data_IF_052245353603
#
_entry.id   IF_052245353603
#
_cell.length_a   1.000
_cell.length_b   1.000
_cell.length_c   1.000
_cell.angle_alpha   90.00
_cell.angle_beta   90.00
_cell.angle_gamma   90.00
#
_symmetry.space_group_name_H-M   'P 1'
#
loop_
_entity.id
_entity.type
_entity.pdbx_description
1 polymer ?
#
# COMPACT_ATOMS: atom_id res chain seq x y z
N UNK A 1 2.94 -5.50 2.83
CA UNK A 1 2.55 -5.06 2.03
C UNK A 1 3.16 -3.92 1.41
N UNK A 2 3.66 -3.36 0.51
CA UNK A 2 4.20 -2.38 -0.11
C UNK A 2 3.22 -1.44 -1.47
N UNK A 3 2.56 -0.11 -1.13
CA UNK A 3 1.63 0.58 -2.02
C UNK A 3 2.33 1.40 -2.63
N UNK A 4 2.01 1.64 -3.74
CA UNK A 4 2.31 2.98 -4.26
C UNK A 4 1.55 3.80 -4.64
N UNK A 5 1.22 5.37 -3.92
CA UNK A 5 -0.09 5.94 -4.68
C UNK A 5 0.25 7.29 -5.63
N UNK A 6 -0.24 7.07 -6.64
CA UNK A 6 -0.25 8.24 -7.35
C UNK A 6 -1.54 9.78 -7.64
N UNK A 7 -1.12 10.23 -6.98
CA UNK A 7 -1.99 11.38 -6.76
C UNK A 7 -2.00 12.28 -7.97
N UNK A 8 -2.79 12.27 -9.08
CA UNK A 8 -2.86 13.31 -10.03
C UNK A 8 -2.77 15.07 -9.93
N UNK A 9 -4.07 14.81 -8.89
CA UNK A 9 -4.04 16.70 -8.89
C UNK A 9 -2.68 17.61 -8.80
N UNK A 10 -1.62 16.61 -7.58
CA UNK A 10 -0.60 17.27 -7.70
C UNK A 10 0.25 16.64 -8.10
N UNK A 11 0.45 15.47 -9.22
CA UNK A 11 1.76 15.11 -9.79
C UNK A 11 2.59 14.54 -8.57
N UNK A 12 1.78 14.03 -7.81
CA UNK A 12 3.05 13.36 -6.70
C UNK A 12 3.08 12.15 -6.53
N UNK A 13 3.61 11.41 -5.98
CA UNK A 13 3.70 9.74 -5.45
C UNK A 13 4.15 9.56 -4.20
N UNK A 14 3.14 8.67 -3.58
CA UNK A 14 3.52 8.25 -1.95
C UNK A 14 3.76 6.96 -1.81
N UNK A 15 5.11 6.57 -1.62
CA UNK A 15 5.01 5.25 -0.86
C UNK A 15 4.69 5.25 0.09
N UNK A 16 4.45 3.55 0.58
CA UNK A 16 3.40 3.39 2.05
C UNK A 16 3.95 1.47 2.18
N UNK A 17 4.28 0.99 3.40
CA UNK A 17 3.90 -0.05 3.70
C UNK A 17 3.60 -0.33 4.96
N UNK A 18 2.67 -2.02 4.71
CA UNK A 18 2.35 -2.18 6.67
C UNK A 18 2.98 -3.54 6.37
N UNK A 19 3.09 -4.52 7.33
CA UNK A 19 2.82 -5.42 7.80
C UNK A 19 1.72 -5.97 8.57
N UNK A 20 1.36 -7.55 7.92
CA UNK A 20 -0.08 -8.50 8.58
C UNK A 20 0.53 -9.86 8.61
N UNK A 21 -0.51 -10.36 9.43
CA UNK A 21 0.16 -11.31 10.23
C UNK A 21 -0.27 -12.71 9.08
N UNK A 22 -1.71 -12.44 8.40
CA UNK A 22 -2.06 -13.14 7.55
C UNK A 22 -2.45 -12.54 6.54
N UNK A 23 -3.47 -13.20 5.19
CA UNK A 23 -4.05 -12.52 4.21
C UNK A 23 -4.93 -12.27 4.17
N UNK A 24 -6.42 -12.25 5.33
CA UNK A 24 -7.31 -11.62 5.42
C UNK A 24 -7.18 -10.60 6.20
N UNK A 25 -6.12 -10.33 7.30
CA UNK A 25 -5.71 -8.72 8.04
C UNK A 25 -5.03 -8.03 6.92
N UNK A 26 -3.99 -8.41 5.85
CA UNK A 26 -3.37 -7.88 4.75
C UNK A 26 -4.63 -7.38 3.75
N UNK A 27 -5.77 -8.09 3.57
CA UNK A 27 -6.73 -7.59 2.63
C UNK A 27 -7.69 -6.36 3.33
N UNK A 28 -8.00 -6.61 4.84
CA UNK A 28 -8.89 -5.76 5.29
C UNK A 28 -8.30 -4.16 5.64
N UNK A 29 -6.76 -4.69 6.00
CA UNK A 29 -5.57 -3.39 6.28
C UNK A 29 -5.43 -2.38 4.98
N UNK A 30 -5.35 -3.35 3.80
CA UNK A 30 -5.67 -2.45 2.46
C UNK A 30 -6.55 -1.92 1.90
N UNK A 31 -8.05 -1.70 2.56
CA UNK A 31 -9.08 -1.65 2.42
C UNK A 31 -9.04 -0.51 3.40
N UNK A 32 -9.20 -0.51 4.51
CA UNK A 32 -8.86 0.73 5.65
C UNK A 32 -8.00 1.85 4.99
N UNK A 33 -6.58 1.21 4.58
CA UNK A 33 -5.59 2.18 4.19
C UNK A 33 -5.88 3.19 2.49
N UNK A 34 -6.16 2.20 2.18
CA UNK A 34 -6.82 3.26 0.24
C UNK A 34 -8.20 3.95 1.14
N UNK A 35 -8.84 3.53 2.24
CA UNK A 35 -10.24 4.98 2.19
C UNK A 35 -9.80 6.20 3.01
N UNK A 36 -8.11 5.64 3.78
CA UNK A 36 -7.70 6.41 4.84
C UNK A 36 -6.93 7.65 3.51
N UNK A 37 -5.92 6.67 2.77
CA UNK A 37 -5.18 7.77 1.74
C UNK A 37 -6.54 8.97 0.89
N UNK A 38 -7.38 8.13 0.32
CA UNK A 38 -8.37 8.83 -0.28
C UNK A 38 -8.76 10.03 0.50
N UNK A 39 -9.20 10.06 1.80
CA UNK A 39 -10.04 11.18 2.70
C UNK A 39 -8.54 12.31 2.87
N UNK A 40 -7.63 11.73 2.82
CA UNK A 40 -6.68 12.51 3.75
C UNK A 40 -4.90 13.24 2.20
N UNK A 41 -6.00 12.89 1.15
CA UNK A 41 -4.94 12.84 -0.24
C UNK A 41 -4.33 14.74 0.28
N UNK A 42 -5.36 15.52 0.45
CA UNK A 42 -4.67 17.77 0.45
C UNK A 42 -3.82 17.44 1.98
N UNK A 43 -4.11 16.84 2.54
CA UNK A 43 -3.24 17.05 3.90
C UNK A 43 -2.16 16.16 3.99
N UNK A 44 -1.81 14.74 3.28
CA UNK A 44 -0.81 13.99 2.48
C UNK A 44 -0.09 14.91 1.96
N UNK A 45 -0.68 15.77 1.09
CA UNK A 45 0.69 16.40 0.12
C UNK A 45 0.77 17.96 0.27
N UNK A 46 0.65 18.35 1.25
CA UNK A 46 0.58 19.55 2.28
C UNK A 46 1.63 19.38 3.11
N UNK A 47 1.95 17.85 3.89
CA UNK A 47 3.26 17.55 4.77
C UNK A 47 4.19 16.67 3.86
N UNK A 48 3.81 16.19 2.75
CA UNK A 48 4.45 15.40 2.36
C UNK A 48 5.55 16.27 1.00
N UNK A 49 5.25 17.19 0.24
CA UNK A 49 5.66 18.07 -0.60
C UNK A 49 6.15 19.29 -0.39
N UNK A 50 4.97 20.08 0.54
CA UNK A 50 4.85 21.78 0.77
C UNK A 50 6.33 21.84 1.86
N UNK A 51 6.62 20.81 2.74
CA UNK A 51 7.59 20.92 3.37
C UNK A 51 8.55 19.98 3.65
N UNK A 52 9.44 19.70 2.95
CA UNK A 52 10.32 18.84 2.49
C UNK A 52 11.22 18.40 3.98
N UNK A 53 11.38 19.62 4.94
CA UNK A 53 12.06 19.46 6.71
C UNK A 53 10.78 18.42 7.22
N UNK A 54 9.66 18.34 7.14
CA UNK A 54 8.17 17.92 8.16
C UNK A 54 7.78 16.42 7.62
N UNK A 55 8.83 15.89 6.85
CA UNK A 55 8.43 14.18 6.46
C UNK A 55 8.00 13.00 7.68
N UNK A 56 9.13 13.97 8.52
CA UNK A 56 8.20 13.47 10.64
C UNK A 56 7.06 13.65 10.95
N UNK A 57 6.33 14.85 10.45
CA UNK A 57 4.89 15.03 10.62
C UNK A 57 3.79 13.58 9.79
N UNK A 58 4.48 13.43 8.17
CA UNK A 58 3.76 12.49 7.47
C UNK A 58 3.66 11.18 8.14
N UNK A 59 5.23 11.10 8.87
CA UNK A 59 5.34 9.40 9.37
C UNK A 59 4.22 9.08 10.28
N UNK A 60 4.37 10.13 11.15
CA UNK A 60 3.75 10.00 12.37
C UNK A 60 1.86 9.83 12.32
N UNK A 61 1.04 11.07 11.32
CA UNK A 61 0.22 10.42 10.83
C UNK A 61 -0.52 9.32 9.95
N UNK A 62 0.51 8.75 8.86
CA UNK A 62 0.93 7.45 8.61
C UNK A 62 0.75 6.74 9.56
N UNK A 63 1.65 6.58 10.52
CA UNK A 63 1.31 5.35 11.69
C UNK A 63 0.58 5.58 12.60
N UNK A 64 -1.00 6.75 12.90
CA UNK A 64 -1.85 6.20 13.49
C UNK A 64 -2.89 5.84 12.38
N UNK A 65 -2.57 5.50 11.18
CA UNK A 65 -3.59 4.75 10.56
C UNK A 65 -2.50 2.79 10.01
N UNK A 66 -1.38 2.78 11.04
CA UNK A 66 -0.98 1.91 10.96
C UNK A 66 -0.16 1.48 9.48
N UNK A 67 0.17 2.75 8.95
CA UNK A 67 0.55 2.82 7.60
C UNK A 67 2.46 3.34 8.14
N UNK A 68 3.26 2.93 7.32
CA UNK A 68 4.89 3.64 7.18
C UNK A 68 5.43 3.98 5.93
N UNK A 69 6.18 5.32 5.91
CA UNK A 69 6.72 5.76 4.61
C UNK A 69 7.52 4.47 4.07
N UNK A 70 7.47 4.45 3.07
CA UNK A 70 8.52 3.29 2.11
C UNK A 70 9.45 4.16 1.31
N UNK A 71 10.62 4.23 2.12
CA UNK A 71 11.51 5.34 1.19
C UNK A 71 12.34 4.43 0.46
N UNK A 72 12.29 3.71 -0.01
CA UNK A 72 13.11 2.78 -0.87
C UNK A 72 13.19 2.96 -2.27
N UNK A 73 14.16 3.64 -2.67
CA UNK A 73 14.10 4.14 -4.04
C UNK A 73 13.58 2.93 -5.35
N UNK A 74 13.77 2.00 -4.96
CA UNK A 74 13.17 0.87 -5.88
C UNK A 74 11.65 0.10 -5.41
N UNK A 75 10.66 0.94 -6.10
CA UNK A 75 9.48 -0.10 -5.98
C UNK A 75 9.05 -1.94 -6.31
N UNK A 76 8.39 -2.57 -6.00
CA UNK A 76 8.33 -3.49 -6.18
C UNK A 76 8.18 -3.96 -7.87
N UNK A 77 9.02 -5.09 -9.00
CA UNK A 77 8.84 -4.97 -10.07
C UNK A 77 7.47 -5.70 -10.75
N UNK A 78 6.87 -6.01 -9.91
CA UNK A 78 5.51 -6.69 -10.19
C UNK A 78 4.33 -5.67 -9.02
N UNK A 79 3.42 -5.03 -9.40
CA UNK A 79 2.70 -4.66 -9.31
C UNK A 79 1.07 -4.74 -9.74
N UNK A 80 -0.04 -4.59 -8.54
CA UNK A 80 -1.65 -4.38 -9.12
C UNK A 80 -2.11 -3.15 -9.26
N UNK A 81 -2.38 -2.48 -10.27
CA UNK A 81 -2.72 -1.16 -9.98
C UNK A 81 -4.34 -1.24 -10.32
N UNK A 82 -4.50 -0.17 -9.00
CA UNK A 82 -6.22 -0.38 -8.77
C UNK A 82 -6.00 1.78 -9.32
N UNK A 83 -7.10 2.12 -9.60
CA UNK A 83 -7.31 3.76 -9.67
C UNK A 83 -9.01 3.94 -9.02
N UNK A 84 -8.55 4.60 -8.09
CA UNK A 84 -9.53 5.05 -7.03
C UNK A 84 -9.82 6.92 -7.17
N UNK A 85 -11.21 7.32 -7.63
CA UNK A 85 -11.49 8.30 -7.25
C UNK A 85 -11.68 8.96 -5.95
N UNK A 86 -11.25 10.05 -5.35
CA UNK A 86 -10.94 10.75 -4.21
C UNK A 86 -12.26 10.79 -3.47
N UNK A 87 -12.67 11.13 -2.75
CA UNK A 87 -14.05 11.19 -1.34
C UNK A 87 -14.98 9.67 -1.79
N UNK A 88 -14.69 9.26 -2.45
CA UNK A 88 -15.55 7.56 -2.66
C UNK A 88 -15.66 6.51 -1.93
N UNK A 89 -16.11 6.15 -0.99
CA UNK A 89 -15.58 4.65 -0.67
C UNK A 89 -15.05 3.55 -1.22
N UNK A 90 -14.02 2.67 -1.12
CA UNK A 90 -13.40 1.90 -2.16
C UNK A 90 -14.40 0.72 -2.64
N UNK A 91 -14.86 0.87 -3.78
CA UNK A 91 -16.01 -0.07 -4.07
C UNK A 91 -15.40 -1.98 -4.00
N UNK A 92 -15.48 -3.13 -3.17
CA UNK A 92 -15.02 -4.33 -2.87
C UNK A 92 -14.80 -4.72 -4.23
N UNK A 93 -15.52 -4.79 -5.33
CA UNK A 93 -15.33 -5.56 -6.73
C UNK A 93 -13.71 -5.14 -7.15
N UNK A 94 -13.64 -3.62 -7.27
CA UNK A 94 -11.90 -3.14 -7.47
C UNK A 94 -10.98 -3.77 -6.85
N UNK A 95 -11.35 -4.29 -5.82
CA UNK A 95 -10.31 -5.02 -5.17
C UNK A 95 -9.86 -6.70 -5.58
N UNK A 96 -10.87 -6.92 -6.32
CA UNK A 96 -11.33 -8.51 -6.95
C UNK A 96 -9.27 -8.48 -7.24
N UNK A 97 -8.72 -8.13 -8.68
CA UNK A 97 -7.76 -8.25 -9.23
C UNK A 97 -6.52 -8.00 -8.04
N UNK A 98 -6.13 -7.42 -7.05
CA UNK A 98 -5.12 -7.73 -6.41
C UNK A 98 -5.09 -8.36 -5.10
N UNK A 99 -6.73 -8.71 -4.55
CA UNK A 99 -6.77 -10.24 -3.96
C UNK A 99 -6.17 -11.03 -4.80
N UNK A 100 -6.62 -11.70 -6.33
CA UNK A 100 -6.24 -12.60 -6.98
C UNK A 100 -4.67 -13.02 -6.65
N UNK A 101 -3.93 -11.59 -7.28
CA UNK A 101 -2.55 -11.51 -7.42
C UNK A 101 -1.66 -11.72 -5.67
N UNK A 102 -2.37 -10.69 -5.20
CA UNK A 102 -1.76 -11.53 -3.34
C UNK A 102 -1.71 -12.87 -3.45
N UNK A 103 -2.75 -13.74 -3.66
CA UNK A 103 -3.01 -15.10 -3.14
C UNK A 103 -1.92 -15.53 -4.33
N UNK A 104 -1.70 -15.38 -5.47
CA UNK A 104 -1.10 -15.70 -5.98
C UNK A 104 0.47 -15.88 -5.55
N UNK A 105 0.84 -14.67 -5.15
CA UNK A 105 1.82 -14.28 -5.25
C UNK A 105 2.43 -15.06 -3.40
N UNK A 106 1.45 -15.58 -2.52
CA UNK A 106 1.41 -15.81 -1.16
C UNK A 106 1.86 -17.80 -1.89
N UNK A 107 1.20 -18.22 -2.42
CA UNK A 107 1.11 -19.94 -3.43
C UNK A 107 2.49 -19.58 -3.37
N UNK A 108 2.48 -18.79 -4.84
CA UNK A 108 4.48 -18.88 -4.63
C UNK A 108 5.78 -19.02 -3.92
N UNK A 109 4.90 -18.18 -3.32
CA UNK A 109 6.43 -18.03 -2.25
C UNK A 109 6.27 -19.75 -0.69
N UNK A 110 5.05 -20.24 -0.66
CA UNK A 110 5.03 -21.30 -0.34
C UNK A 110 5.60 -22.02 -0.92
N UNK A 111 5.24 -22.44 -2.22
CA UNK A 111 5.80 -23.29 -2.88
C UNK A 111 7.65 -23.15 -3.31
N UNK A 112 7.75 -22.16 -3.26
CA UNK A 112 9.66 -21.73 -3.28
C UNK A 112 10.04 -22.22 -1.95
N UNK A 113 9.08 -21.97 -0.96
CA UNK A 113 10.17 -22.17 0.48
C UNK A 113 9.79 -24.23 0.86
N UNK A 114 8.61 -24.75 0.26
CA UNK A 114 8.50 -26.51 0.11
C UNK A 114 9.60 -27.18 -0.70
N UNK A 115 10.02 -26.45 -1.96
CA UNK A 115 11.05 -26.61 -2.54
C UNK A 115 12.17 -26.26 -1.98
N UNK A 116 12.97 -25.48 -1.48
CA UNK A 116 14.02 -25.26 -0.68
C UNK A 116 14.29 -26.48 0.65
N UNK A 117 13.09 -26.63 1.45
CA UNK A 117 12.94 -27.64 2.34
C UNK A 117 13.08 -29.09 2.04
N UNK A 118 12.59 -29.69 0.96
CA UNK A 118 12.71 -31.05 -0.06
C UNK A 118 14.59 -31.32 -0.60
N UNK A 119 15.28 -30.40 -0.49
CA UNK A 119 15.98 -30.24 -1.30
C UNK A 119 17.71 -30.54 -0.86
N UNK A 120 17.30 -30.52 0.52
CA UNK A 120 18.01 -31.83 1.84
C UNK A 120 18.01 -32.72 2.09
#
# INVERSE_FOLDING_TARGET
MRIQVHYPRHAWTLGIYYLASSFDRAMKKLEEALDFLQRQEEKLWFWGVDRAEDMGFSAEFLKEAGLRLDRRTEFPRKATNVSLTPERQVPAFVLGPMRRGLAESVEMSREMSRSAAAGD
#
